data_IF_054406295852
#
_entry.id   IF_054406295852
#
_cell.length_a   1.000
_cell.length_b   1.000
_cell.length_c   1.000
_cell.angle_alpha   90.00
_cell.angle_beta   90.00
_cell.angle_gamma   90.00
#
_symmetry.space_group_name_H-M   'P 1'
#
loop_
_entity.id
_entity.type
_entity.pdbx_description
1 polymer ?
#
# COMPACT_ATOMS: atom_id res chain seq x y z
N UNK A 1 16.95 10.95 -13.40
CA UNK A 1 16.74 9.87 -13.17
C UNK A 1 15.03 9.37 -12.33
N UNK A 2 14.52 10.05 -12.44
CA UNK A 2 13.49 10.05 -11.70
C UNK A 2 11.72 10.11 -12.75
N UNK A 3 11.82 9.84 -13.52
CA UNK A 3 10.87 9.77 -14.85
C UNK A 3 10.14 8.80 -14.72
N UNK A 4 10.66 7.55 -14.45
CA UNK A 4 10.23 6.12 -14.80
C UNK A 4 9.33 5.41 -13.76
N UNK A 5 9.84 6.03 -12.17
CA UNK A 5 9.03 5.63 -11.17
C UNK A 5 7.69 6.38 -10.99
N UNK A 6 7.96 7.43 -11.52
CA UNK A 6 6.76 7.98 -11.20
C UNK A 6 5.59 7.76 -11.98
N UNK A 7 5.79 7.42 -13.67
CA UNK A 7 5.19 6.69 -14.47
C UNK A 7 4.64 5.16 -13.97
N UNK A 8 5.31 4.55 -13.55
CA UNK A 8 4.51 3.31 -13.06
C UNK A 8 3.79 3.25 -12.09
N UNK A 9 4.32 3.92 -11.28
CA UNK A 9 3.30 4.23 -9.98
C UNK A 9 1.76 4.79 -10.36
N UNK A 10 2.37 5.75 -11.14
CA UNK A 10 0.61 6.13 -11.81
C UNK A 10 0.22 5.24 -12.80
N UNK A 11 0.87 4.41 -13.39
CA UNK A 11 0.05 3.54 -14.40
C UNK A 11 -1.09 2.27 -13.35
N UNK A 12 0.05 2.01 -11.98
CA UNK A 12 -0.41 1.26 -11.51
C UNK A 12 -1.72 2.08 -10.02
N UNK A 13 -1.63 3.08 -10.15
CA UNK A 13 -2.58 3.94 -9.64
C UNK A 13 -3.57 3.65 -10.62
N UNK A 14 -3.78 4.26 -11.36
CA UNK A 14 -4.99 4.46 -12.67
C UNK A 14 -5.51 2.70 -12.95
N UNK A 15 -4.41 1.80 -12.45
CA UNK A 15 -5.53 0.52 -12.69
C UNK A 15 -6.11 -0.17 -11.33
N UNK A 16 -5.49 0.29 -10.37
CA UNK A 16 -6.26 0.43 -8.98
C UNK A 16 -7.42 1.22 -9.06
N UNK A 17 -7.73 2.14 -9.13
CA UNK A 17 -8.71 3.40 -9.68
C UNK A 17 -9.48 3.09 -10.73
N UNK A 18 -9.46 1.79 -11.31
CA UNK A 18 -10.44 1.36 -12.33
C UNK A 18 -10.82 0.31 -11.86
N UNK A 19 -9.88 -0.51 -11.39
CA UNK A 19 -10.26 -1.76 -10.86
C UNK A 19 -11.63 -2.30 -9.71
N UNK A 20 -13.06 -2.41 -10.36
CA UNK A 20 -13.81 -2.57 -9.10
C UNK A 20 -13.58 -3.65 -8.09
N UNK A 21 -14.06 -2.95 -7.00
CA UNK A 21 -13.45 -3.63 -5.65
C UNK A 21 -12.98 -5.05 -5.32
N UNK A 22 -13.66 -6.09 -6.56
CA UNK A 22 -13.41 -7.65 -6.60
C UNK A 22 -12.55 -7.84 -7.33
N UNK A 23 -12.06 -7.06 -8.49
CA UNK A 23 -10.23 -7.42 -8.84
C UNK A 23 -9.27 -7.15 -8.11
N UNK A 24 -9.47 -6.07 -6.75
CA UNK A 24 -8.56 -5.44 -6.11
C UNK A 24 -7.75 -7.03 -5.19
N UNK A 25 -9.87 -7.53 -4.73
CA UNK A 25 -9.73 -8.75 -3.98
C UNK A 25 -8.76 -10.29 -4.53
N UNK A 26 -9.01 -10.07 -5.74
CA UNK A 26 -8.15 -11.20 -6.77
C UNK A 26 -6.67 -11.20 -6.62
N UNK A 27 -6.41 -10.15 -6.14
CA UNK A 27 -4.67 -9.89 -6.37
C UNK A 27 -4.35 -10.96 -4.64
N UNK A 28 -4.81 -10.27 -3.64
CA UNK A 28 -4.65 -10.58 -2.31
C UNK A 28 -5.09 -11.97 -2.12
N UNK A 29 -6.00 -13.20 -2.95
CA UNK A 29 -5.84 -14.22 -2.98
C UNK A 29 -4.71 -15.07 -3.15
N UNK A 30 -3.70 -14.68 -3.95
CA UNK A 30 -2.28 -15.26 -4.22
C UNK A 30 -1.75 -15.62 -2.53
N UNK A 31 -1.60 -17.00 -2.73
CA UNK A 31 -1.01 -17.93 -1.95
C UNK A 31 0.53 -17.80 -0.91
N UNK A 32 1.03 -17.49 -2.47
CA UNK A 32 2.42 -16.75 -2.50
C UNK A 32 2.69 -14.95 -1.94
N UNK A 33 1.83 -14.33 -1.42
CA UNK A 33 2.28 -13.57 -0.16
C UNK A 33 2.66 -14.10 0.92
N UNK A 34 3.71 -12.88 1.14
CA UNK A 34 4.54 -13.01 3.19
C UNK A 34 3.84 -12.72 3.37
N UNK A 35 3.46 -11.36 3.10
CA UNK A 35 2.79 -10.49 4.39
C UNK A 35 0.83 -10.16 3.85
N UNK A 36 -0.44 -9.86 4.94
CA UNK A 36 -1.63 -10.24 4.89
C UNK A 36 -1.90 -8.75 4.54
N UNK A 37 -3.22 -8.62 3.75
CA UNK A 37 -4.02 -7.08 3.88
C UNK A 37 -4.61 -7.13 5.79
N UNK A 38 -4.11 -8.40 6.87
CA UNK A 38 -4.72 -7.98 8.32
C UNK A 38 -3.25 -7.32 8.68
N UNK A 39 -2.17 -8.29 8.45
CA UNK A 39 -0.75 -7.72 8.69
C UNK A 39 -0.58 -5.75 8.33
N UNK A 40 -0.85 -5.47 7.47
CA UNK A 40 -0.80 -4.13 6.91
C UNK A 40 -1.78 -3.45 7.83
N UNK A 41 -3.63 -3.58 7.94
CA UNK A 41 -4.60 -2.99 8.97
C UNK A 41 -4.06 -3.11 10.73
N UNK A 42 -3.13 -4.02 11.08
CA UNK A 42 -2.81 -3.95 12.28
C UNK A 42 -1.09 -3.04 12.85
N UNK A 43 -0.94 -2.67 11.64
CA UNK A 43 0.76 -1.90 11.41
C UNK A 43 0.14 -0.48 11.54
N UNK A 44 -0.59 -0.17 10.62
CA UNK A 44 -1.37 1.19 10.92
C UNK A 44 -1.80 1.45 11.91
N UNK A 45 -2.94 0.66 12.57
CA UNK A 45 -3.58 1.02 13.74
C UNK A 45 -2.19 0.69 14.71
N UNK A 46 -1.06 0.13 15.03
CA UNK A 46 -0.02 -0.08 16.17
C UNK A 46 0.48 1.27 15.72
N UNK A 47 0.51 2.40 14.72
CA UNK A 47 1.45 3.58 14.68
C UNK A 47 1.11 4.28 15.72
N UNK A 48 1.72 4.84 16.32
CA UNK A 48 1.68 5.89 17.65
C UNK A 48 1.26 7.23 17.55
N UNK A 49 0.42 8.06 17.54
CA UNK A 49 0.41 9.37 17.93
C UNK A 49 1.52 9.97 17.94
N UNK A 50 1.75 10.42 16.27
CA UNK A 50 3.42 11.28 16.25
C UNK A 50 2.67 12.45 15.48
N UNK A 51 2.92 13.61 16.01
CA UNK A 51 2.76 14.79 15.20
C UNK A 51 3.98 15.39 14.38
N UNK A 52 4.92 14.60 13.84
CA UNK A 52 6.13 14.71 13.36
C UNK A 52 5.68 14.05 11.83
N UNK A 53 5.56 14.97 10.81
CA UNK A 53 5.80 13.89 9.46
C UNK A 53 6.99 14.26 9.39
N UNK A 54 7.26 13.38 8.34
CA UNK A 54 8.37 13.04 7.82
C UNK A 54 8.88 13.99 6.58
N UNK A 55 10.03 13.86 5.87
CA UNK A 55 10.73 14.97 4.52
C UNK A 55 8.62 14.67 3.71
N UNK A 56 8.29 14.29 3.26
CA UNK A 56 7.69 14.06 3.03
C UNK A 56 6.00 14.66 3.18
N UNK A 57 6.44 15.41 4.22
CA UNK A 57 5.03 15.80 5.21
C UNK A 57 3.29 14.42 5.22
N UNK A 58 3.86 13.35 5.15
CA UNK A 58 3.01 12.77 5.48
C UNK A 58 3.06 12.07 7.09
N UNK A 59 1.58 12.33 7.72
CA UNK A 59 2.03 12.36 9.30
C UNK A 59 1.07 10.77 9.31
N UNK A 60 1.55 10.34 10.42
CA UNK A 60 0.98 9.05 11.20
C UNK A 60 -1.12 8.77 11.29
N UNK A 61 -1.11 10.54 11.57
CA UNK A 61 -2.55 10.65 11.08
C UNK A 61 -3.50 10.41 9.99
N UNK A 62 -2.97 11.08 8.88
CA UNK A 62 -3.03 10.77 7.66
C UNK A 62 -3.23 9.36 7.15
N UNK A 63 -2.08 8.57 7.44
CA UNK A 63 -2.20 6.64 7.29
C UNK A 63 -2.88 5.50 7.97
N UNK A 64 -3.63 6.42 9.17
CA UNK A 64 -4.52 6.12 9.91
C UNK A 64 -5.85 6.10 9.11
N UNK A 65 -6.05 7.45 8.46
CA UNK A 65 -7.24 7.78 7.94
C UNK A 65 -7.36 7.59 6.58
N UNK A 66 -6.36 6.26 6.21
CA UNK A 66 -6.30 5.76 4.56
C UNK A 66 -7.60 5.00 4.71
N UNK A 67 -8.81 4.44 3.67
CA UNK A 67 -9.61 4.29 3.85
C UNK A 67 -9.06 2.64 3.56
N UNK A 68 -9.93 1.67 3.92
CA UNK A 68 -9.26 -0.11 4.25
C UNK A 68 -9.29 -0.64 2.72
N UNK A 69 -9.80 0.04 1.81
CA UNK A 69 -9.59 -0.06 0.02
C UNK A 69 -8.65 -0.62 -0.33
N UNK A 70 -7.56 0.49 0.03
CA UNK A 70 -5.62 1.22 0.06
C UNK A 70 -5.05 -0.10 0.86
N UNK A 71 -5.42 -0.31 1.96
CA UNK A 71 -4.87 -1.65 2.67
C UNK A 71 -4.07 -3.00 1.67
N UNK A 72 -5.49 -2.81 0.56
CA UNK A 72 -4.74 -4.11 0.24
C UNK A 72 -3.64 -3.68 -0.71
N UNK A 73 -3.81 -2.14 -1.67
CA UNK A 73 -2.49 -2.21 -2.34
C UNK A 73 -1.52 -2.04 -1.43
N UNK A 74 -1.46 -1.56 -0.53
CA UNK A 74 -0.33 -1.43 0.38
C UNK A 74 0.15 -2.74 0.53
N UNK A 75 -0.26 -3.61 1.11
CA UNK A 75 0.00 -5.25 0.89
C UNK A 75 0.46 -5.90 -0.10
N UNK A 76 -0.16 -5.41 -1.63
CA UNK A 76 0.51 -5.78 -2.83
C UNK A 76 1.87 -4.76 -3.03
N UNK A 77 2.22 -3.49 -2.91
CA UNK A 77 3.06 -2.89 -3.03
C UNK A 77 4.47 -3.54 -2.18
N UNK A 78 4.31 -3.75 -0.80
CA UNK A 78 5.17 -3.84 0.20
C UNK A 78 5.64 -5.49 -0.18
N UNK A 79 4.93 -6.74 -0.73
CA UNK A 79 5.25 -7.76 -1.06
C UNK A 79 6.12 -7.72 -2.03
N UNK A 80 5.78 -6.72 -3.32
CA UNK A 80 6.51 -6.33 -4.42
C UNK A 80 7.70 -6.09 -3.93
N UNK A 81 8.02 -5.28 -3.07
CA UNK A 81 9.16 -4.48 -2.90
C UNK A 81 9.83 -5.37 -2.13
N UNK A 82 9.48 -6.30 -1.06
CA UNK A 82 10.15 -7.32 -0.74
C UNK A 82 10.91 -8.22 -1.30
N UNK A 83 10.10 -9.14 -2.30
CA UNK A 83 10.14 -10.17 -3.52
C UNK A 83 11.62 -9.36 -4.40
N UNK A 84 11.63 -8.05 -4.65
CA UNK A 84 12.53 -7.52 -5.63
C UNK A 84 14.00 -7.51 -4.55
N UNK A 85 13.73 -7.39 -3.51
CA UNK A 85 15.14 -7.07 -2.41
C UNK A 85 15.94 -8.28 -1.75
N UNK A 86 15.20 -9.52 -2.85
CA UNK A 86 15.94 -11.01 -2.64
C UNK A 86 16.19 -11.09 -3.98
#
# INVERSE_FOLDING_TARGET
MTKTLDKEARELWQLYSSGDKDDIKLISNRSDLRFSEQDITDTIRSLKSKNSSGFDQVSNKMIKEIPEQFHVILTHAYNQLFSAAH
#
